data_IF_918539544023
#
_entry.id   IF_918539544023
#
_cell.length_a   1.000
_cell.length_b   1.000
_cell.length_c   1.000
_cell.angle_alpha   90.00
_cell.angle_beta   90.00
_cell.angle_gamma   90.00
#
_symmetry.space_group_name_H-M   'P 1'
#
loop_
_entity.id
_entity.type
_entity.pdbx_description
1 polymer ?
#
# COMPACT_ATOMS: atom_id res chain seq x y z
N UNK A 1 -5.02 5.29 18.19
CA UNK A 1 -4.59 5.28 16.91
C UNK A 1 -3.03 4.49 16.53
N UNK A 2 -2.87 3.72 15.57
CA UNK A 2 -1.50 3.11 15.26
C UNK A 2 -0.48 4.47 14.65
N UNK A 3 0.47 4.18 15.11
CA UNK A 3 1.92 5.01 14.90
C UNK A 3 2.18 4.66 13.87
N UNK A 4 1.95 3.63 13.09
CA UNK A 4 2.10 3.08 11.67
C UNK A 4 0.81 4.01 10.70
N UNK A 5 -0.44 4.29 11.07
CA UNK A 5 -1.06 5.05 10.38
C UNK A 5 -0.62 6.15 9.95
N UNK A 6 -0.42 6.86 11.39
CA UNK A 6 0.49 8.29 11.71
C UNK A 6 1.74 8.72 10.87
N UNK A 7 2.38 7.58 10.78
CA UNK A 7 3.50 7.30 9.59
C UNK A 7 3.10 7.76 8.41
N UNK A 8 2.29 6.90 7.76
CA UNK A 8 2.23 7.01 6.23
C UNK A 8 1.51 8.25 5.68
N UNK A 9 0.59 9.12 7.05
CA UNK A 9 0.55 10.15 6.55
C UNK A 9 1.59 11.43 6.52
N UNK A 10 2.33 11.46 7.53
CA UNK A 10 3.43 12.02 7.65
C UNK A 10 3.96 12.02 6.42
N UNK A 11 5.14 11.18 6.03
CA UNK A 11 5.71 10.81 5.03
C UNK A 11 4.83 11.45 3.81
N UNK A 12 3.12 10.91 3.32
CA UNK A 12 2.75 11.48 2.48
C UNK A 12 2.70 13.86 2.67
N UNK A 13 2.67 13.83 3.63
CA UNK A 13 3.23 15.80 4.15
C UNK A 13 4.33 15.86 3.48
N UNK A 14 4.94 14.96 3.80
CA UNK A 14 6.99 15.34 3.49
C UNK A 14 6.67 15.17 2.71
N UNK A 15 6.04 15.31 1.49
CA UNK A 15 6.37 15.15 -0.26
C UNK A 15 6.58 14.18 -0.78
N UNK A 16 6.77 12.67 -0.09
CA UNK A 16 6.51 11.54 -1.01
C UNK A 16 5.18 11.27 -1.71
N UNK A 17 5.24 10.64 -2.59
CA UNK A 17 4.14 10.30 -3.72
C UNK A 17 3.51 8.97 -2.37
N UNK A 18 1.95 8.72 -2.66
CA UNK A 18 1.13 8.07 -2.06
C UNK A 18 1.74 6.37 -1.71
N UNK A 19 2.05 6.18 -3.04
CA UNK A 19 2.75 4.28 -2.74
C UNK A 19 4.09 4.63 -1.97
N UNK A 20 5.28 5.53 -1.91
CA UNK A 20 6.60 6.12 -1.32
C UNK A 20 5.68 5.75 0.61
N UNK A 21 4.99 6.81 0.18
CA UNK A 21 4.31 6.92 1.71
C UNK A 21 4.10 5.58 2.13
N UNK A 22 3.05 4.72 1.97
CA UNK A 22 2.78 3.63 2.30
C UNK A 22 4.15 2.39 2.88
N UNK A 23 4.30 2.30 1.56
CA UNK A 23 5.51 1.08 1.45
C UNK A 23 6.85 1.99 2.45
N UNK A 24 7.19 2.84 2.35
CA UNK A 24 8.60 3.07 3.42
C UNK A 24 7.42 2.87 4.83
N UNK A 25 6.32 3.12 5.28
CA UNK A 25 5.85 2.89 6.50
C UNK A 25 6.64 1.39 7.33
N UNK A 26 6.43 0.55 6.63
CA UNK A 26 6.46 -1.13 6.69
C UNK A 26 7.71 -1.80 6.24
N UNK A 27 8.58 -1.13 5.22
CA UNK A 27 9.65 -1.37 5.09
C UNK A 27 10.58 -2.34 5.40
N UNK A 28 11.06 -1.41 6.39
CA UNK A 28 12.52 -1.61 6.96
C UNK A 28 12.16 -3.34 8.13
N UNK A 29 10.91 -3.29 8.85
CA UNK A 29 10.75 -4.60 9.50
C UNK A 29 10.47 -5.61 8.76
N UNK A 30 10.38 -5.62 7.53
CA UNK A 30 9.84 -6.43 6.31
C UNK A 30 11.24 -6.79 5.54
N UNK A 31 12.31 -5.87 6.21
CA UNK A 31 13.87 -6.56 5.55
C UNK A 31 13.97 -5.64 4.09
N UNK A 32 13.49 -4.66 3.87
CA UNK A 32 13.59 -4.02 2.84
C UNK A 32 14.10 -1.78 3.44
N UNK A 33 15.28 -1.62 2.72
CA UNK A 33 16.06 -0.40 3.25
C UNK A 33 15.06 0.42 2.69
N UNK A 34 14.69 1.94 3.55
CA UNK A 34 14.30 2.68 3.03
C UNK A 34 14.58 3.42 1.65
N UNK A 35 15.93 3.18 1.49
CA UNK A 35 16.48 4.42 0.25
C UNK A 35 16.02 3.34 -0.73
N UNK A 36 16.04 2.26 -0.80
CA UNK A 36 15.45 1.22 -1.78
C UNK A 36 13.53 1.17 -1.90
N UNK A 37 13.58 1.17 -0.86
CA UNK A 37 11.76 1.21 -1.02
C UNK A 37 11.00 2.76 -1.41
N UNK A 38 11.61 3.85 -1.01
CA UNK A 38 11.37 4.82 -2.02
C UNK A 38 11.54 4.89 -3.55
N UNK A 39 12.66 4.68 -3.78
CA UNK A 39 13.15 4.07 -5.06
C UNK A 39 12.25 3.27 -5.86
N UNK A 40 12.01 2.13 -5.37
CA UNK A 40 11.14 1.13 -5.97
C UNK A 40 9.82 1.93 -6.62
N UNK A 41 9.12 2.49 -5.51
CA UNK A 41 7.52 3.10 -5.11
C UNK A 41 7.56 4.15 -6.08
N UNK A 42 8.57 5.06 -6.43
CA UNK A 42 8.86 6.55 -7.04
C UNK A 42 7.98 6.36 -8.51
N UNK A 43 7.74 5.51 -9.24
CA UNK A 43 6.89 5.33 -9.88
C UNK A 43 5.36 4.94 -10.18
N UNK A 44 5.35 4.27 -9.16
CA UNK A 44 3.59 4.21 -8.51
C UNK A 44 2.78 5.05 -7.98
N UNK A 45 3.21 6.59 -7.82
CA UNK A 45 2.30 7.40 -7.27
C UNK A 45 1.76 7.59 -8.94
N UNK A 46 0.33 8.29 -8.22
CA UNK A 46 -0.63 8.30 -9.17
C UNK A 46 -1.14 7.43 -10.33
N UNK A 47 -1.71 6.51 -9.69
CA UNK A 47 -1.67 5.41 -10.56
C UNK A 47 -1.00 5.03 -11.73
N UNK A 48 0.24 5.10 -11.08
CA UNK A 48 1.66 4.43 -12.12
C UNK A 48 1.79 5.55 -12.93
N UNK A 49 1.03 7.18 -12.57
CA UNK A 49 1.72 7.89 -13.45
C UNK A 49 0.65 8.24 -14.58
N UNK A 50 -0.67 7.01 -14.73
CA UNK A 50 -1.09 6.81 -15.98
C UNK A 50 -2.75 7.09 -15.14
N UNK A 51 -2.94 6.96 -14.01
CA UNK A 51 -4.34 7.31 -13.42
C UNK A 51 -4.89 5.67 -13.34
N UNK A 52 -4.00 5.08 -12.92
CA UNK A 52 -4.23 3.02 -13.18
C UNK A 52 -4.65 2.87 -11.68
N UNK A 53 -4.47 2.05 -11.14
CA UNK A 53 -4.35 1.52 -9.89
C UNK A 53 -3.41 2.22 -8.84
N UNK A 54 -4.34 2.71 -7.42
CA UNK A 54 -3.98 3.96 -6.91
C UNK A 54 -2.67 3.70 -6.42
N UNK A 55 -1.44 4.47 -6.12
CA UNK A 55 -0.18 4.57 -5.42
C UNK A 55 -0.53 3.30 -4.29
N UNK A 56 -1.33 3.92 -3.43
CA UNK A 56 -1.41 3.12 -2.17
C UNK A 56 -2.11 1.86 -2.19
N UNK A 57 -2.37 1.42 -3.01
CA UNK A 57 -2.94 -0.01 -3.17
C UNK A 57 -1.87 -0.98 -3.76
N UNK A 58 -1.20 -0.35 -4.73
CA UNK A 58 -0.01 -0.70 -5.36
C UNK A 58 1.09 -0.72 -3.93
N UNK A 59 1.72 -0.11 -3.34
CA UNK A 59 2.48 -0.49 -2.00
C UNK A 59 2.04 -0.97 -1.08
N UNK A 60 0.88 -0.90 -0.85
CA UNK A 60 -0.06 -2.54 0.47
C UNK A 60 -0.25 -3.92 -0.18
N UNK A 61 -0.22 -3.90 -1.34
CA UNK A 61 0.32 -5.06 -2.00
C UNK A 61 1.92 -5.54 -2.13
N UNK A 62 2.87 -4.60 -2.23
CA UNK A 62 3.94 -4.98 -2.14
C UNK A 62 4.27 -5.19 -0.38
N UNK A 63 3.66 -4.57 0.53
CA UNK A 63 3.59 -4.36 1.86
C UNK A 63 3.51 -6.23 2.04
N UNK A 64 2.06 -6.85 1.68
CA UNK A 64 2.05 -8.17 2.17
C UNK A 64 2.74 -9.02 0.93
N UNK A 65 2.76 -8.53 -0.07
CA UNK A 65 4.05 -9.83 -0.63
C UNK A 65 5.31 -9.91 0.46
N UNK A 66 5.65 -8.74 0.22
CA UNK A 66 7.34 -8.33 1.69
C UNK A 66 7.09 -9.60 2.91
N UNK A 67 5.89 -9.20 3.58
CA UNK A 67 5.18 -10.09 4.76
C UNK A 67 4.98 -11.72 4.44
N UNK A 68 4.69 -12.11 3.29
CA UNK A 68 3.87 -13.36 3.09
C UNK A 68 4.33 -14.28 2.00
N UNK A 69 4.84 -12.93 1.53
CA UNK A 69 5.25 -13.98 -0.26
C UNK A 69 6.41 -14.74 0.04
N UNK A 70 7.09 -15.73 -0.86
CA UNK A 70 8.00 -16.57 -0.91
C UNK A 70 9.07 -16.11 -2.28
N UNK A 71 10.37 -16.52 -1.90
CA UNK A 71 10.93 -16.49 -3.34
C UNK A 71 11.03 -17.69 -3.60
N UNK A 72 10.70 -19.27 -3.51
CA UNK A 72 10.60 -19.80 -4.10
C UNK A 72 9.08 -20.38 -4.72
N UNK A 73 9.60 -20.37 -6.21
CA UNK A 73 8.14 -20.46 -7.03
C UNK A 73 7.55 -21.59 -6.74
N UNK A 74 7.79 -23.04 -6.25
CA UNK A 74 7.27 -24.01 -5.79
C UNK A 74 6.64 -23.52 -4.37
N UNK A 75 6.49 -22.58 -3.72
CA UNK A 75 5.81 -22.65 -2.02
C UNK A 75 4.43 -22.13 -2.89
N UNK A 76 3.77 -23.00 -3.11
CA UNK A 76 2.34 -22.88 -3.14
C UNK A 76 1.46 -22.29 -2.06
N UNK A 77 1.53 -22.40 -0.66
CA UNK A 77 1.36 -22.25 0.08
C UNK A 77 1.36 -20.63 0.59
N UNK A 78 2.50 -19.98 0.43
CA UNK A 78 2.35 -18.74 0.21
C UNK A 78 2.03 -17.92 -0.66
N UNK A 79 1.78 -18.33 -1.90
CA UNK A 79 1.63 -17.42 -3.07
C UNK A 79 -0.40 -17.73 -2.78
N UNK A 80 -0.74 -18.82 -2.18
CA UNK A 80 -1.83 -18.83 -1.74
C UNK A 80 -2.52 -17.21 -1.14
N UNK A 81 -1.53 -17.57 0.45
CA UNK A 81 -1.97 -16.90 1.40
C UNK A 81 -1.72 -15.19 0.83
N UNK A 82 -0.65 -15.10 0.19
CA UNK A 82 -0.11 -13.62 -0.26
C UNK A 82 -1.96 -12.91 -1.13
N UNK A 83 -2.13 -14.18 -2.43
CA UNK A 83 -3.75 -13.71 -3.30
C UNK A 83 -5.08 -13.72 -2.37
N UNK A 84 -4.73 -14.15 -1.34
CA UNK A 84 -6.10 -14.16 -0.53
C UNK A 84 -5.95 -13.02 0.30
N UNK A 85 -4.82 -12.42 0.83
CA UNK A 85 -4.91 -11.23 1.49
C UNK A 85 -4.76 -9.74 -0.10
N UNK A 86 -4.73 -10.32 -0.88
CA UNK A 86 -4.63 -8.62 -1.60
C UNK A 86 -6.35 -8.59 -2.07
N UNK A 87 -6.87 -9.72 -1.80
CA UNK A 87 -7.83 -9.83 -2.63
C UNK A 87 -9.03 -9.03 -1.24
N UNK A 88 -8.58 -9.87 -0.04
CA UNK A 88 -9.31 -8.92 1.26
C UNK A 88 -9.13 -7.64 1.23
N UNK A 89 -7.86 -7.33 0.70
CA UNK A 89 -7.77 -5.62 1.29
C UNK A 89 -8.09 -4.99 -0.28
N UNK A 90 -8.29 -5.48 -1.07
CA UNK A 90 -8.71 -4.80 -2.55
C UNK A 90 -10.59 -4.45 -1.80
N UNK A 91 -11.02 -5.93 -1.28
CA UNK A 91 -12.68 -5.50 -1.13
C UNK A 91 -12.93 -4.72 0.02
N UNK A 92 -12.20 -4.38 1.05
CA UNK A 92 -11.77 -3.24 1.45
C UNK A 92 -11.82 -2.14 1.37
N UNK A 93 -10.97 -1.97 0.74
CA UNK A 93 -10.56 -0.57 -0.04
C UNK A 93 -11.50 -0.03 -0.87
N UNK A 94 -12.10 -1.24 -2.14
CA UNK A 94 -12.94 -0.74 -2.58
C UNK A 94 -14.22 -0.07 -2.19
N UNK A 95 -14.79 -0.80 -0.70
CA UNK A 95 -15.80 -0.91 -0.09
C UNK A 95 -15.59 0.61 0.55
N UNK A 96 -14.46 1.20 1.39
CA UNK A 96 -14.45 2.38 1.82
C UNK A 96 -13.71 3.30 1.10
N UNK A 97 -13.84 3.17 -0.15
CA UNK A 97 -13.19 4.43 -1.30
C UNK A 97 -14.03 4.43 -2.36
N UNK A 98 -14.50 3.29 -2.78
CA UNK A 98 -15.25 3.17 -3.90
C UNK A 98 -14.78 2.94 -5.31
N UNK A 99 -13.87 2.60 -5.18
CA UNK A 99 -12.62 1.93 -6.55
C UNK A 99 -11.10 2.02 -5.98
N UNK A 100 -10.48 1.32 -6.72
CA UNK A 100 -8.98 1.20 -6.62
C UNK A 100 -8.38 1.74 -7.93
N UNK A 101 -9.05 2.99 -8.76
CA UNK A 101 -8.36 3.31 -9.83
C UNK A 101 -8.02 4.53 -9.45
N UNK A 102 -7.26 5.32 -9.52
CA UNK A 102 -6.14 6.56 -9.26
C UNK A 102 -7.38 7.48 -9.93
N UNK A 103 -7.59 7.41 -11.01
CA UNK A 103 -8.53 8.47 -12.17
C UNK A 103 -9.64 8.88 -11.41
N UNK A 104 -10.51 7.76 -11.09
CA UNK A 104 -11.94 7.76 -10.05
C UNK A 104 -11.87 8.35 -9.11
N UNK A 105 -10.59 8.05 -8.36
CA UNK A 105 -10.47 8.42 -6.82
C UNK A 105 -10.18 9.80 -6.91
N UNK A 106 -9.35 10.57 -7.55
CA UNK A 106 -8.68 12.37 -7.36
C UNK A 106 -9.67 12.74 -7.84
N UNK A 107 -10.26 13.70 -6.50
CA UNK A 107 -11.09 15.12 -7.16
C UNK A 107 -9.95 15.98 -6.09
N UNK A 108 -9.35 16.13 -5.06
CA UNK A 108 -8.38 16.64 -4.83
C UNK A 108 -7.47 16.64 -4.06
N UNK A 109 -6.04 17.10 -3.52
CA UNK A 109 -5.35 16.39 -2.61
C UNK A 109 -5.71 15.76 -1.65
N UNK A 110 -6.66 16.31 -0.92
CA UNK A 110 -6.66 16.36 0.65
C UNK A 110 -7.51 14.59 0.13
N UNK A 111 -7.79 14.23 -0.75
CA UNK A 111 -8.32 12.61 -0.89
C UNK A 111 -7.51 11.95 -0.86
N UNK A 112 -6.34 12.01 -1.47
CA UNK A 112 -4.98 11.23 -1.71
C UNK A 112 -4.59 11.09 0.31
N UNK A 113 -4.36 11.99 1.29
CA UNK A 113 -4.04 11.83 2.34
C UNK A 113 -5.00 10.81 3.08
N UNK A 114 -6.40 10.68 2.55
CA UNK A 114 -7.32 10.09 3.26
C UNK A 114 -7.07 8.83 2.38
N UNK A 115 -6.95 8.56 1.31
CA UNK A 115 -6.46 6.91 0.43
C UNK A 115 -4.79 6.80 1.80
N UNK A 116 -4.35 6.83 1.97
CA UNK A 116 -3.24 7.07 2.40
C UNK A 116 -3.43 6.34 4.07
N UNK A 117 -4.06 7.27 4.82
CA UNK A 117 -4.46 6.74 5.85
C UNK A 117 -5.73 6.10 5.81
N UNK A 118 -6.24 5.29 4.76
CA UNK A 118 -7.18 4.19 4.70
C UNK A 118 -6.32 2.98 4.46
N UNK A 119 -5.02 2.87 3.52
CA UNK A 119 -4.40 2.14 2.98
C UNK A 119 -3.91 1.29 4.33
N UNK A 120 -3.30 2.35 5.13
CA UNK A 120 -2.80 1.93 6.09
C UNK A 120 -3.44 1.22 7.12
N UNK A 121 -4.35 1.78 7.12
CA UNK A 121 -5.72 1.41 8.50
C UNK A 121 -5.65 -0.20 8.18
N UNK A 122 -6.02 -0.69 6.80
CA UNK A 122 -6.43 -1.95 6.35
C UNK A 122 -5.45 -2.70 6.29
N UNK A 123 -4.04 -2.46 5.98
CA UNK A 123 -3.19 -3.26 6.38
C UNK A 123 -3.13 -3.54 7.92
N UNK A 124 -3.38 -3.23 9.11
CA UNK A 124 -3.28 -3.11 10.42
C UNK A 124 -4.24 -4.24 10.77
N UNK A 125 -5.36 -3.94 10.10
CA UNK A 125 -6.41 -4.74 10.00
C UNK A 125 -6.79 -6.17 9.81
N UNK A 126 -5.95 -6.19 8.43
CA UNK A 126 -5.30 -7.87 7.93
C UNK A 126 -4.11 -8.34 8.56
N UNK A 127 -3.39 -7.75 9.47
CA UNK A 127 -2.36 -7.74 10.10
C UNK A 127 -2.77 -8.52 11.33
N UNK A 128 -3.72 -8.35 11.71
CA UNK A 128 -4.32 -8.81 13.22
C UNK A 128 -4.79 -10.17 13.38
N UNK A 129 -5.02 -10.70 12.04
CA UNK A 129 -5.51 -11.59 11.67
C UNK A 129 -4.50 -12.77 11.67
#
# INVERSE_FOLDING_TARGET
MSTKIEQAVENFKNGFNCSQAVLDTYCEQLGLDRETAFKIATGFGNGMRMGGVCGTVTAAFMVIGLKYGSADAADKESKKKTHSLIKDFTKRFESKNGSVICKDLIGDKSLCTKLVQNAAQILEEIDSH
#
